data_IF_061319712079
#
_entry.id   IF_061319712079
#
_cell.length_a   1.000
_cell.length_b   1.000
_cell.length_c   1.000
_cell.angle_alpha   90.00
_cell.angle_beta   90.00
_cell.angle_gamma   90.00
#
_symmetry.space_group_name_H-M   'P 1'
#
loop_
_entity.id
_entity.type
_entity.pdbx_description
1 polymer ?
#
# COMPACT_ATOMS: atom_id res chain seq x y z
N UNK A 1 -3.97 -11.02 -19.80
CA UNK A 1 -4.51 -10.23 -19.52
C UNK A 1 -5.63 -11.04 -18.74
N UNK A 2 -6.39 -10.92 -17.22
CA UNK A 2 -7.59 -12.14 -16.71
C UNK A 2 -8.07 -12.96 -17.60
N UNK A 3 -8.75 -12.77 -18.40
CA UNK A 3 -9.46 -13.61 -19.46
C UNK A 3 -8.81 -14.68 -20.04
N UNK A 4 -7.67 -14.58 -20.18
CA UNK A 4 -6.75 -15.43 -20.37
C UNK A 4 -6.06 -17.03 -19.49
N UNK A 5 -6.61 -16.65 -18.24
CA UNK A 5 -6.47 -18.07 -16.80
C UNK A 5 -7.51 -18.84 -16.76
N UNK A 6 -7.01 -20.22 -17.15
CA UNK A 6 -8.01 -20.86 -17.02
C UNK A 6 -9.01 -20.93 -16.01
N UNK A 7 -10.64 -21.15 -16.62
CA UNK A 7 -11.56 -21.11 -15.63
C UNK A 7 -12.23 -19.79 -15.43
N UNK A 8 -11.19 -18.36 -16.05
CA UNK A 8 -11.73 -17.27 -16.03
C UNK A 8 -12.93 -16.74 -17.20
N UNK A 9 -14.15 -17.34 -17.44
CA UNK A 9 -15.22 -16.79 -18.39
C UNK A 9 -15.25 -15.52 -18.57
N UNK A 10 -15.25 -14.24 -17.48
CA UNK A 10 -14.95 -12.86 -17.25
C UNK A 10 -14.27 -12.45 -16.32
N UNK A 11 -13.72 -11.31 -16.59
CA UNK A 11 -13.37 -10.25 -15.25
C UNK A 11 -13.46 -8.85 -15.98
N UNK A 12 -13.43 -8.22 -14.64
CA UNK A 12 -13.70 -6.91 -14.56
C UNK A 12 -13.08 -6.00 -13.24
N UNK A 13 -12.03 -5.07 -13.28
CA UNK A 13 -11.21 -4.01 -11.93
C UNK A 13 -12.26 -3.09 -12.08
N UNK A 14 -12.04 -2.81 -10.83
CA UNK A 14 -13.05 -1.36 -10.94
C UNK A 14 -12.49 -0.92 -9.16
N UNK A 15 -12.93 0.65 -9.36
CA UNK A 15 -12.02 1.26 -7.73
C UNK A 15 -13.26 1.12 -7.20
N UNK A 16 -13.41 0.85 -5.91
CA UNK A 16 -14.60 0.72 -4.97
C UNK A 16 -13.94 1.78 -3.53
N UNK A 17 -14.36 2.97 -2.98
CA UNK A 17 -13.53 3.05 -1.77
C UNK A 17 -12.37 3.76 -2.19
N UNK A 18 -11.96 4.00 -2.97
CA UNK A 18 -10.46 3.91 -3.27
C UNK A 18 -9.58 2.57 -3.38
N UNK A 19 -10.10 1.70 -3.19
CA UNK A 19 -9.75 0.23 -3.23
C UNK A 19 -10.19 -0.45 -4.65
N UNK A 20 -8.50 -1.15 -5.25
CA UNK A 20 -8.88 -1.88 -6.71
C UNK A 20 -9.75 -3.85 -6.35
N UNK A 21 -11.02 -3.45 -6.84
CA UNK A 21 -11.67 -4.50 -6.28
C UNK A 21 -12.04 -5.41 -7.60
N UNK A 22 -11.34 -7.23 -7.93
CA UNK A 22 -11.60 -7.17 -8.97
C UNK A 22 -13.49 -8.59 -8.50
N UNK A 23 -14.05 -8.56 -9.99
CA UNK A 23 -15.41 -9.44 -10.40
C UNK A 23 -14.71 -10.24 -11.63
N UNK A 24 -14.83 -11.10 -10.75
CA UNK A 24 -14.90 -12.81 -11.73
C UNK A 24 -16.07 -13.22 -12.08
N UNK A 25 -16.55 -14.07 -13.30
CA UNK A 25 -17.24 -14.74 -13.51
C UNK A 25 -16.40 -15.99 -14.12
N UNK A 26 -17.14 -17.37 -13.90
CA UNK A 26 -16.56 -18.76 -14.00
C UNK A 26 -15.84 -19.45 -12.73
N UNK A 27 -15.78 -20.55 -12.93
CA UNK A 27 -15.13 -21.63 -12.15
C UNK A 27 -13.84 -21.70 -11.48
N UNK A 28 -13.15 -20.91 -12.02
CA UNK A 28 -11.54 -21.04 -11.37
C UNK A 28 -11.54 -19.74 -10.43
N UNK A 29 -10.66 -19.94 -9.81
CA UNK A 29 -9.78 -19.17 -8.65
C UNK A 29 -9.51 -18.00 -9.15
N UNK A 30 -9.26 -17.13 -8.08
CA UNK A 30 -8.87 -15.95 -8.13
C UNK A 30 -7.43 -16.22 -8.95
N UNK A 31 -7.16 -15.47 -9.70
CA UNK A 31 -5.36 -15.49 -10.22
C UNK A 31 -4.75 -14.88 -10.02
N UNK A 32 -3.83 -15.57 -9.96
CA UNK A 32 -2.38 -15.18 -9.68
C UNK A 32 -1.76 -14.12 -10.56
N UNK A 33 -1.83 -12.87 -9.97
CA UNK A 33 -1.47 -11.22 -10.98
C UNK A 33 -0.24 -10.62 -10.71
N UNK A 34 0.77 -11.17 -9.71
CA UNK A 34 2.14 -11.21 -9.31
C UNK A 34 3.08 -11.41 -10.27
N UNK A 35 3.27 -12.10 -10.91
CA UNK A 35 3.83 -12.37 -11.99
C UNK A 35 4.15 -11.46 -13.47
N UNK A 36 2.83 -10.84 -13.13
CA UNK A 36 2.34 -10.21 -14.68
C UNK A 36 1.82 -8.11 -14.50
N UNK A 37 1.50 -8.48 -13.06
CA UNK A 37 1.39 -7.29 -12.79
C UNK A 37 2.06 -6.61 -11.40
N UNK A 38 2.42 -5.36 -11.36
CA UNK A 38 2.47 -4.73 -10.24
C UNK A 38 1.99 -4.96 -8.90
N UNK A 39 2.22 -5.16 -7.54
CA UNK A 39 1.47 -5.47 -6.63
C UNK A 39 -0.03 -4.02 -6.19
N UNK A 40 0.27 -3.02 -6.46
CA UNK A 40 -0.28 -2.03 -6.56
C UNK A 40 -1.73 -2.05 -7.36
N UNK A 41 -1.32 -2.88 -8.47
CA UNK A 41 -2.33 -2.89 -10.01
C UNK A 41 -3.49 -4.20 -9.35
N UNK A 42 -2.78 -4.98 -8.25
CA UNK A 42 -3.56 -6.63 -8.10
C UNK A 42 -4.99 -5.86 -7.04
N UNK A 43 -5.92 -6.56 -7.79
CA UNK A 43 -7.50 -6.57 -6.65
C UNK A 43 -7.13 -6.51 -5.35
N UNK A 44 -7.43 -5.54 -4.32
CA UNK A 44 -7.51 -6.33 -3.03
C UNK A 44 -8.27 -7.34 -2.65
N UNK A 45 -9.58 -7.28 -3.11
CA UNK A 45 -10.31 -8.18 -2.80
C UNK A 45 -11.09 -8.59 -4.03
N UNK A 46 -11.40 -9.99 -4.39
CA UNK A 46 -12.38 -10.27 -5.06
C UNK A 46 -13.57 -10.82 -5.11
N UNK A 47 -14.51 -11.01 -5.73
CA UNK A 47 -15.81 -10.56 -5.90
C UNK A 47 -16.75 -12.10 -7.07
N UNK A 48 -17.18 -13.12 -7.19
CA UNK A 48 -17.37 -14.35 -7.87
C UNK A 48 -18.71 -13.88 -7.93
N UNK A 49 -19.28 -13.69 -9.24
CA UNK A 49 -20.46 -13.72 -10.08
C UNK A 49 -20.80 -14.74 -11.11
N UNK A 50 -22.02 -14.81 -11.26
CA UNK A 50 -22.75 -15.66 -12.44
C UNK A 50 -22.47 -15.04 -13.77
N UNK A 51 -22.88 -13.76 -13.77
CA UNK A 51 -22.55 -12.98 -14.84
C UNK A 51 -22.09 -11.64 -14.30
N UNK A 52 -21.44 -10.85 -15.55
CA UNK A 52 -21.36 -9.73 -14.99
C UNK A 52 -22.40 -8.63 -15.56
N UNK A 53 -22.69 -7.83 -14.35
CA UNK A 53 -24.24 -7.07 -15.07
C UNK A 53 -23.22 -5.98 -16.13
N UNK A 54 -24.80 -5.59 -17.19
CA UNK A 54 -24.22 -5.28 -17.89
C UNK A 54 -25.22 -3.92 -18.19
N UNK A 55 -25.09 -2.90 -18.57
CA UNK A 55 -26.15 -1.40 -18.93
C UNK A 55 -26.52 -1.87 -20.52
N UNK A 56 -27.86 -1.57 -21.07
CA UNK A 56 -28.81 -2.25 -22.12
C UNK A 56 -27.61 -1.73 -23.33
N UNK A 57 -26.53 -1.04 -23.14
CA UNK A 57 -25.68 -1.16 -24.81
C UNK A 57 -24.80 -1.54 -24.36
N UNK A 58 -24.71 -3.24 -23.63
CA UNK A 58 -23.42 -3.62 -23.56
C UNK A 58 -22.27 -3.57 -22.55
N UNK A 59 -22.12 -2.02 -22.03
CA UNK A 59 -20.98 -1.79 -20.94
C UNK A 59 -21.13 -2.10 -19.44
N UNK A 60 -20.25 -2.44 -18.81
CA UNK A 60 -20.23 -2.94 -17.54
C UNK A 60 -21.42 -1.70 -16.73
N UNK A 61 -22.32 -2.17 -15.90
CA UNK A 61 -22.83 -1.99 -14.85
C UNK A 61 -22.58 -1.19 -13.66
N UNK A 62 -21.35 0.11 -13.66
CA UNK A 62 -20.72 -0.29 -12.36
C UNK A 62 -21.61 -0.22 -10.88
N UNK A 63 -22.94 0.44 -11.40
CA UNK A 63 -24.05 0.59 -9.98
C UNK A 63 -24.80 -0.73 -9.64
N UNK A 64 -25.01 -1.70 -10.10
CA UNK A 64 -25.56 -3.15 -10.32
C UNK A 64 -24.44 -3.90 -9.84
N UNK A 65 -22.93 -3.66 -9.73
CA UNK A 65 -22.05 -4.50 -9.35
C UNK A 65 -22.04 -4.76 -7.55
N UNK A 66 -22.12 -5.95 -7.21
CA UNK A 66 -22.35 -6.34 -5.90
C UNK A 66 -20.97 -5.44 -5.51
N UNK A 67 -21.35 -4.93 -3.99
CA UNK A 67 -20.80 -4.44 -2.89
C UNK A 67 -19.15 -5.48 -2.15
N UNK A 68 -18.06 -5.19 -2.90
CA UNK A 68 -17.27 -6.42 -2.18
C UNK A 68 -17.65 -6.82 -0.26
N UNK A 69 -17.45 -7.69 -0.16
CA UNK A 69 -16.76 -7.75 0.94
C UNK A 69 -15.81 -7.31 1.45
N UNK A 70 -15.72 -6.08 1.74
CA UNK A 70 -14.55 -5.22 2.65
C UNK A 70 -14.93 -6.04 4.25
N UNK A 71 -13.49 -6.29 4.78
CA UNK A 71 -13.15 -6.06 6.15
C UNK A 71 -13.47 -4.96 6.45
N UNK A 72 -14.38 -4.28 6.34
CA UNK A 72 -15.03 -2.99 6.44
C UNK A 72 -16.89 -4.09 6.52
N UNK A 73 -16.81 -4.37 8.51
CA UNK A 73 -17.18 -3.22 9.39
C UNK A 73 -16.56 -4.02 10.51
N UNK A 74 -14.89 -3.71 10.99
CA UNK A 74 -14.16 -3.65 11.77
C UNK A 74 -14.46 -2.45 12.81
N UNK A 75 -15.57 -2.84 13.81
CA UNK A 75 -15.75 -1.67 14.55
C UNK A 75 -14.09 -0.96 15.11
N UNK A 76 -14.01 0.33 15.01
CA UNK A 76 -13.22 0.95 15.26
C UNK A 76 -12.12 0.38 16.08
N UNK A 77 -10.92 0.13 16.06
CA UNK A 77 -10.08 -0.63 16.93
C UNK A 77 -9.21 0.45 16.89
N UNK A 78 -8.36 0.87 18.66
CA UNK A 78 -7.31 1.33 19.12
C UNK A 78 -6.22 0.70 18.18
N UNK A 79 -4.71 1.35 17.71
CA UNK A 79 -3.95 0.82 17.54
C UNK A 79 -3.35 0.29 18.56
N UNK A 80 -2.81 -0.82 18.13
CA UNK A 80 -2.05 -1.91 19.57
C UNK A 80 -0.31 -1.02 19.60
N UNK A 81 -0.02 -1.52 20.71
CA UNK A 81 1.26 -0.81 21.39
C UNK A 81 2.42 -1.15 20.27
N UNK A 82 3.46 -0.08 20.33
CA UNK A 82 4.41 -0.26 19.55
C UNK A 82 4.41 -0.21 18.10
N UNK A 83 4.52 -1.09 16.72
CA UNK A 83 4.97 -0.11 15.44
C UNK A 83 3.62 0.51 15.39
N UNK A 84 2.14 -0.01 15.59
CA UNK A 84 0.94 0.51 15.16
C UNK A 84 0.93 1.96 15.75
N UNK A 85 1.36 1.97 16.49
CA UNK A 85 1.17 3.63 17.37
C UNK A 85 1.65 4.59 16.72
N UNK A 86 3.04 3.88 16.12
CA UNK A 86 3.98 5.28 15.36
C UNK A 86 3.19 5.29 13.83
N UNK A 87 2.61 4.37 13.39
CA UNK A 87 1.89 4.28 12.13
C UNK A 87 0.95 5.16 12.49
N UNK A 88 0.11 4.93 13.46
CA UNK A 88 -1.46 5.95 13.34
C UNK A 88 -0.57 7.33 14.07
N UNK A 89 0.42 7.89 14.35
CA UNK A 89 0.72 9.18 14.34
C UNK A 89 1.08 9.34 13.29
N UNK A 90 1.93 8.54 12.57
CA UNK A 90 2.24 9.44 11.16
C UNK A 90 1.22 9.89 10.33
N UNK A 91 -0.02 9.03 10.34
CA UNK A 91 -0.94 8.85 9.30
C UNK A 91 -1.56 10.29 10.27
N UNK A 92 -1.88 10.42 11.50
CA UNK A 92 -2.23 11.60 12.12
C UNK A 92 -2.02 12.49 11.18
N UNK A 93 -0.62 12.93 11.32
CA UNK A 93 -0.18 13.95 10.84
C UNK A 93 -0.09 14.67 9.72
N UNK A 94 0.23 13.60 8.46
CA UNK A 94 -0.04 13.71 7.23
C UNK A 94 -1.55 13.36 7.27
N UNK A 95 -2.30 12.94 7.14
CA UNK A 95 -4.01 12.83 6.98
C UNK A 95 -4.86 13.56 7.36
N UNK A 96 -3.87 14.26 8.55
CA UNK A 96 -5.39 15.18 9.50
C UNK A 96 -5.98 14.59 10.65
N UNK A 97 -6.51 13.21 10.39
CA UNK A 97 -6.73 12.28 11.25
C UNK A 97 -6.83 12.63 12.48
N UNK A 98 -7.83 12.68 13.47
CA UNK A 98 -7.89 12.43 14.58
C UNK A 98 -7.49 11.36 15.61
N UNK A 99 -8.20 10.19 15.38
CA UNK A 99 -8.23 8.65 16.02
C UNK A 99 -8.37 7.84 14.43
N UNK A 100 -6.85 7.43 13.90
CA UNK A 100 -6.70 6.21 13.48
C UNK A 100 -7.02 4.69 13.56
N UNK A 101 -8.00 3.90 13.09
CA UNK A 101 -8.40 2.82 13.55
C UNK A 101 -7.08 1.87 13.30
N UNK A 102 -6.84 0.90 13.90
CA UNK A 102 -5.52 -0.40 13.27
C UNK A 102 -6.35 -0.97 11.61
N UNK A 103 -7.53 -0.50 11.76
CA UNK A 103 -8.40 -1.64 10.26
C UNK A 103 -8.62 -0.70 9.37
N UNK A 104 -8.26 0.73 9.43
CA UNK A 104 -8.67 1.87 8.09
C UNK A 104 -7.47 1.85 7.00
N UNK A 105 -8.35 1.67 5.92
CA UNK A 105 -7.56 1.84 4.75
C UNK A 105 -7.09 3.34 4.78
N UNK A 106 -5.52 3.29 4.12
CA UNK A 106 -4.79 4.59 3.90
C UNK A 106 -5.96 5.31 3.16
N UNK A 107 -5.93 4.65 1.84
CA UNK A 107 -6.64 5.58 0.82
C UNK A 107 -7.97 5.77 1.18
N UNK A 108 -8.95 4.88 1.87
CA UNK A 108 -9.99 5.00 2.33
C UNK A 108 -10.60 6.56 3.02
N UNK A 109 -9.41 6.13 3.96
CA UNK A 109 -9.13 7.46 4.79
C UNK A 109 -8.56 8.92 4.56
N UNK A 110 -8.86 8.85 2.76
CA UNK A 110 -7.85 10.22 2.77
C UNK A 110 -6.86 10.44 2.14
N UNK A 111 -6.06 9.18 2.22
CA UNK A 111 -4.40 9.06 1.45
C UNK A 111 -4.51 8.96 0.00
N UNK A 112 -3.77 9.69 -0.68
CA UNK A 112 -2.89 9.67 -1.99
C UNK A 112 -1.81 9.81 -2.21
N UNK A 113 -1.18 9.32 -3.39
CA UNK A 113 0.49 9.40 -3.71
C UNK A 113 1.37 10.08 -3.22
N UNK A 114 0.97 11.71 -2.66
CA UNK A 114 1.71 12.26 -2.37
C UNK A 114 1.90 11.98 -0.75
N UNK A 115 0.59 12.19 -0.46
CA UNK A 115 0.88 11.66 1.30
C UNK A 115 1.49 10.41 1.70
N UNK A 116 1.15 9.47 0.64
CA UNK A 116 2.17 8.07 0.74
C UNK A 116 3.49 8.01 0.70
N UNK A 117 4.46 9.59 0.26
CA UNK A 117 5.53 9.68 0.25
C UNK A 117 6.23 10.61 1.24
N UNK A 118 4.79 11.39 1.75
CA UNK A 118 4.91 12.18 2.86
C UNK A 118 5.10 10.60 4.45
N UNK A 119 4.26 9.88 3.85
CA UNK A 119 4.26 8.99 5.59
C UNK A 119 5.35 7.84 5.73
N UNK A 120 5.65 7.27 4.09
CA UNK A 120 7.02 6.57 4.17
C UNK A 120 8.35 7.84 4.77
N UNK A 121 8.16 9.11 4.52
CA UNK A 121 9.00 9.66 5.08
C UNK A 121 9.20 9.67 6.04
N UNK A 122 7.96 10.19 7.23
CA UNK A 122 7.49 10.09 8.52
C UNK A 122 8.12 8.84 9.05
N UNK A 123 7.84 7.12 8.80
CA UNK A 123 8.21 6.59 9.30
C UNK A 123 9.22 5.91 9.23
N UNK A 124 9.96 6.24 8.22
CA UNK A 124 11.86 6.43 8.35
C UNK A 124 12.71 7.04 9.27
N UNK A 125 11.84 8.74 9.33
CA UNK A 125 12.40 9.71 10.61
C UNK A 125 11.96 8.79 11.82
N UNK A 126 10.94 7.83 11.88
CA UNK A 126 10.79 7.11 13.21
C UNK A 126 11.37 6.08 13.38
N UNK A 127 12.69 5.93 12.67
CA UNK A 127 13.40 4.37 12.55
C UNK A 127 13.27 3.24 12.12
N UNK A 128 12.12 3.62 11.18
CA UNK A 128 11.63 2.04 10.54
C UNK A 128 12.50 2.27 9.07
N UNK A 129 12.90 0.76 8.42
CA UNK A 129 12.81 0.96 6.99
C UNK A 129 11.29 0.28 5.99
N UNK A 130 11.14 1.36 5.25
CA UNK A 130 9.68 1.29 4.33
C UNK A 130 10.10 1.96 3.25
N UNK A 131 9.13 1.06 2.74
CA UNK A 131 9.17 1.09 0.85
C UNK A 131 7.91 1.89 0.47
N UNK A 132 8.05 2.62 -1.01
CA UNK A 132 6.20 2.95 -1.22
C UNK A 132 5.18 1.69 -1.81
N UNK A 133 5.85 1.05 -2.21
CA UNK A 133 5.19 -0.40 -2.26
C UNK A 133 4.52 -0.81 -1.12
N UNK A 134 5.29 -1.30 0.20
CA UNK A 134 4.35 -1.27 1.31
C UNK A 134 3.36 -1.37 2.08
N UNK A 135 3.28 0.33 1.87
CA UNK A 135 1.84 0.91 2.00
C UNK A 135 0.98 0.86 1.26
N UNK A 136 1.20 0.53 -0.66
CA UNK A 136 0.11 0.21 -1.44
C UNK A 136 -0.60 -1.32 -0.97
N UNK A 137 0.88 -2.37 -0.72
CA UNK A 137 0.22 -3.88 -0.46
C UNK A 137 -0.20 -3.94 1.09
N UNK A 138 0.04 -2.78 1.97
CA UNK A 138 -0.55 -2.98 3.43
C UNK A 138 -1.09 -1.66 3.80
N UNK A 139 -2.42 -2.42 2.87
CA UNK A 139 -2.76 -0.67 3.82
C UNK A 139 -3.62 -0.05 4.81
N UNK A 140 -3.80 -1.03 5.78
CA UNK A 140 -3.80 -0.52 7.14
C UNK A 140 -3.08 -0.39 8.22
N UNK A 141 -2.88 0.46 9.39
CA UNK A 141 -2.09 0.59 10.24
C UNK A 141 -1.40 -1.23 10.79
N UNK A 142 -2.60 -1.94 10.93
CA UNK A 142 -2.16 -3.43 11.49
C UNK A 142 -1.31 -4.30 10.41
N UNK A 143 -1.18 -3.85 9.26
CA UNK A 143 -0.88 -5.06 8.30
C UNK A 143 0.75 -4.05 7.89
N UNK A 144 0.15 -2.70 7.78
CA UNK A 144 1.86 -1.95 7.59
C UNK A 144 2.50 -2.17 8.73
N UNK A 145 2.19 -1.79 10.12
CA UNK A 145 3.21 -2.25 11.14
C UNK A 145 3.83 -3.73 11.15
N UNK A 146 3.19 -4.58 10.74
CA UNK A 146 3.79 -5.99 10.41
C UNK A 146 4.82 -6.17 9.60
N UNK A 147 4.39 -4.84 8.39
CA UNK A 147 5.31 -5.38 7.25
C UNK A 147 6.89 -4.37 7.50
N UNK A 148 7.08 -3.48 8.62
CA UNK A 148 7.65 -2.59 8.79
C UNK A 148 9.29 -3.76 9.51
N UNK A 149 10.28 -2.97 9.01
CA UNK A 149 11.42 -2.96 9.76
C UNK A 149 12.33 -2.43 10.57
N UNK A 150 12.58 -2.23 12.08
CA UNK A 150 13.21 -1.08 12.16
C UNK A 150 15.09 -1.23 11.59
N UNK A 151 14.70 0.38 11.45
CA UNK A 151 16.24 0.66 10.86
C UNK A 151 17.88 0.36 11.82
N UNK A 152 18.53 -0.69 11.58
CA UNK A 152 19.66 -0.91 11.85
C UNK A 152 20.47 0.31 11.49
N UNK A 153 20.97 1.00 12.69
CA UNK A 153 21.83 2.29 12.98
C UNK A 153 22.90 1.94 11.93
N UNK A 154 23.11 1.94 10.87
CA UNK A 154 24.64 2.06 10.25
C UNK A 154 25.37 3.11 10.91
N UNK A 155 26.61 2.53 11.84
CA UNK A 155 27.36 3.79 12.57
C UNK A 155 27.48 4.94 11.83
N UNK A 156 27.79 5.93 12.10
CA UNK A 156 28.11 7.13 11.25
C UNK A 156 29.45 7.00 11.09
N UNK A 157 30.64 6.69 9.88
CA UNK A 157 31.41 6.48 9.84
C UNK A 157 31.93 8.07 10.25
N UNK A 158 32.74 8.45 11.11
CA UNK A 158 33.21 9.82 11.42
C UNK A 158 33.91 9.86 9.88
N UNK A 159 33.40 10.42 8.90
CA UNK A 159 34.00 10.83 7.70
C UNK A 159 34.77 12.25 7.92
N UNK A 160 36.19 12.46 8.71
CA UNK A 160 36.77 13.66 8.88
C UNK A 160 36.97 14.18 7.46
N UNK A 161 37.10 15.38 7.55
CA UNK A 161 36.73 15.95 5.96
C UNK A 161 38.50 15.79 5.30
N UNK A 162 38.09 15.44 3.71
CA UNK A 162 38.74 14.37 3.23
C UNK A 162 39.46 13.22 3.49
N UNK A 163 38.85 12.21 4.32
CA UNK A 163 39.06 10.82 4.74
C UNK A 163 38.94 10.29 3.31
N UNK A 164 38.23 10.87 2.07
CA UNK A 164 38.68 10.08 0.91
C UNK A 164 39.60 10.42 -0.36
N UNK A 165 40.26 11.22 0.63
CA UNK A 165 41.61 11.99 -0.47
C UNK A 165 42.98 10.79 0.14
N UNK A 166 43.94 10.51 -1.05
CA UNK A 166 45.46 10.26 -0.91
C UNK A 166 46.15 11.52 -0.30
N UNK A 167 47.29 11.29 0.46
CA UNK A 167 47.49 12.48 1.40
C UNK A 167 48.09 13.44 0.03
N UNK A 168 48.63 13.18 -1.22
CA UNK A 168 48.79 14.04 -2.12
C UNK A 168 47.94 14.80 -2.88
N UNK A 169 46.42 14.37 -2.66
CA UNK A 169 45.62 15.26 -3.17
C UNK A 169 45.14 16.38 -1.92
N UNK A 170 45.50 16.02 -0.22
CA UNK A 170 44.98 16.54 0.70
C UNK A 170 45.66 18.35 0.60
N UNK A 171 47.32 17.71 0.55
CA UNK A 171 48.28 18.74 0.17
C UNK A 171 48.22 20.07 -1.00
N UNK A 172 47.43 19.76 -2.19
CA UNK A 172 47.21 20.53 -2.70
C UNK A 172 45.93 21.36 -3.04
N UNK A 173 45.27 21.32 -1.67
CA UNK A 173 43.94 22.52 -2.15
C UNK A 173 43.88 23.44 -0.42
N UNK A 174 45.37 22.96 0.45
CA UNK A 174 45.70 23.86 1.75
C UNK A 174 46.87 24.83 1.49
N UNK A 175 47.19 24.52 0.37
CA UNK A 175 48.47 25.60 -0.41
C UNK A 175 47.55 26.56 -1.47
#
# INVERSE_FOLDING_TARGET
MLRERPGVRQAAAVLVDGRLVGYLVGDGGVPDLRSVLPDFMIPVSWVHLDELPLTANGKLDRAALPAPEWRADLPWEPPRAGAEQTVARVWQEVLGLERPGRHDSFFAVGGDSIRSLKVVAGLRAAGYDVELRQLFTHQSVAELATALRPRRAVPKAETGAFALLSPADRERLMG
#
